data_IF_615363554853
#
_entry.id   IF_615363554853
#
_cell.length_a   1.000
_cell.length_b   1.000
_cell.length_c   1.000
_cell.angle_alpha   90.00
_cell.angle_beta   90.00
_cell.angle_gamma   90.00
#
_symmetry.space_group_name_H-M   'P 1'
#
loop_
_entity.id
_entity.type
_entity.pdbx_description
1 polymer ?
#
# COMPACT_ATOMS: atom_id res chain seq x y z
N UNK A 1 1.22 28.34 -23.94
CA UNK A 1 1.03 27.19 -23.79
C UNK A 1 -0.09 26.13 -24.11
N UNK A 2 -0.56 25.84 -25.42
CA UNK A 2 -1.21 25.13 -25.97
C UNK A 2 -1.68 23.49 -25.08
N UNK A 3 -2.44 23.64 -24.42
CA UNK A 3 -2.97 21.98 -23.83
C UNK A 3 -3.45 21.17 -24.95
N UNK A 4 -3.06 20.57 -25.59
CA UNK A 4 -3.62 19.62 -26.84
C UNK A 4 -4.65 18.84 -26.21
N UNK A 5 -5.62 19.30 -26.58
CA UNK A 5 -6.70 18.14 -26.47
C UNK A 5 -7.61 17.59 -27.43
N UNK A 6 -7.72 16.32 -27.09
CA UNK A 6 -8.09 16.01 -25.34
C UNK A 6 -6.79 15.43 -25.22
N UNK A 7 -6.58 15.44 -23.87
CA UNK A 7 -5.61 14.98 -23.21
C UNK A 7 -5.85 13.40 -23.23
N UNK A 8 -4.99 12.68 -23.75
CA UNK A 8 -5.13 11.01 -23.58
C UNK A 8 -4.87 10.42 -21.88
N UNK A 9 -6.20 10.29 -21.46
CA UNK A 9 -6.06 9.41 -20.36
C UNK A 9 -5.82 8.11 -20.56
N UNK A 10 -5.38 7.65 -19.43
CA UNK A 10 -5.53 6.36 -19.67
C UNK A 10 -6.94 5.39 -19.31
N UNK A 11 -7.49 4.56 -19.89
CA UNK A 11 -8.56 3.78 -19.38
C UNK A 11 -8.53 3.51 -17.96
N UNK A 12 -9.80 3.47 -17.37
CA UNK A 12 -9.64 2.61 -16.20
C UNK A 12 -9.66 1.59 -15.96
N UNK A 13 -9.53 0.57 -16.91
CA UNK A 13 -8.88 -0.93 -17.44
C UNK A 13 -7.33 -0.91 -17.56
N UNK A 14 -6.77 0.64 -18.38
CA UNK A 14 -5.58 0.28 -18.52
C UNK A 14 -4.97 0.90 -17.10
N UNK A 15 -5.63 1.82 -16.25
CA UNK A 15 -5.41 2.07 -15.08
C UNK A 15 -4.84 0.88 -14.02
N UNK A 16 -6.27 0.25 -14.00
CA UNK A 16 -5.97 -0.76 -13.35
C UNK A 16 -5.17 -2.08 -13.58
N UNK A 17 -4.82 -2.40 -15.13
CA UNK A 17 -4.07 -3.06 -15.07
C UNK A 17 -2.44 -2.56 -14.96
N UNK A 18 -2.14 -1.42 -14.73
CA UNK A 18 -0.94 -0.83 -14.71
C UNK A 18 -0.87 -0.60 -12.93
N UNK A 19 -1.82 -0.76 -11.89
CA UNK A 19 -1.66 -0.78 -10.61
C UNK A 19 -1.60 -2.52 -10.36
N UNK A 20 -2.37 -3.67 -10.66
CA UNK A 20 -1.98 -4.92 -11.15
C UNK A 20 -0.71 -5.47 -11.56
N UNK A 21 -0.30 -4.69 -12.46
CA UNK A 21 1.74 -5.16 -12.91
C UNK A 21 2.29 -5.46 -11.94
N UNK A 22 2.46 -4.41 -11.20
CA UNK A 22 3.70 -4.73 -10.14
C UNK A 22 3.36 -5.15 -8.46
N UNK A 23 3.95 -5.70 -8.06
CA UNK A 23 4.48 -6.40 -6.25
C UNK A 23 4.04 -5.22 -6.49
N UNK A 24 3.79 -4.27 -5.34
CA UNK A 24 4.57 -2.99 -4.82
C UNK A 24 5.68 -3.13 -3.52
N UNK A 25 6.54 -3.26 -3.23
CA UNK A 25 7.33 -3.84 -2.19
C UNK A 25 6.08 -3.32 -1.09
N UNK A 26 6.02 -3.77 -0.45
CA UNK A 26 6.21 -3.57 1.60
C UNK A 26 7.07 -3.22 2.00
N UNK A 27 6.73 -2.23 2.41
CA UNK A 27 8.00 -1.37 3.50
C UNK A 27 8.17 -2.89 4.47
N UNK A 28 9.65 -2.48 4.72
CA UNK A 28 10.24 -3.86 5.45
C UNK A 28 9.89 -3.85 6.92
N UNK A 29 9.40 -4.79 7.99
CA UNK A 29 8.75 -5.27 8.81
C UNK A 29 8.94 -4.23 9.62
N UNK A 30 10.85 -3.75 10.06
CA UNK A 30 10.98 -2.62 10.90
C UNK A 30 10.25 -1.37 11.14
N UNK A 31 9.67 -0.78 9.34
CA UNK A 31 9.93 0.34 8.96
C UNK A 31 8.01 0.38 9.01
N UNK A 32 7.43 -0.85 9.37
CA UNK A 32 6.24 -1.10 9.83
C UNK A 32 6.09 -1.06 11.17
N UNK A 33 6.60 -1.67 11.72
CA UNK A 33 6.27 -1.58 13.24
C UNK A 33 7.04 0.04 13.90
N UNK A 34 7.53 0.64 12.90
CA UNK A 34 7.94 2.11 13.73
C UNK A 34 6.54 2.64 13.41
N UNK A 35 5.93 2.07 12.03
CA UNK A 35 4.37 3.05 11.72
C UNK A 35 3.69 2.97 13.09
N UNK A 36 3.25 1.48 13.44
CA UNK A 36 2.66 0.84 14.24
C UNK A 36 2.73 1.55 15.55
N UNK A 37 4.04 2.00 16.22
CA UNK A 37 4.57 2.27 17.37
C UNK A 37 4.04 4.07 17.08
N UNK A 38 4.12 4.81 16.66
CA UNK A 38 3.69 6.43 15.94
C UNK A 38 2.47 6.25 16.48
N UNK A 39 1.31 5.44 15.66
CA UNK A 39 -0.15 5.09 15.55
C UNK A 39 -0.44 5.11 16.99
N UNK A 40 0.38 4.02 17.70
CA UNK A 40 -0.18 4.07 19.39
C UNK A 40 0.30 5.27 20.11
N UNK A 41 1.10 6.02 19.62
CA UNK A 41 1.63 7.37 20.40
C UNK A 41 0.65 8.27 20.07
N UNK A 42 -0.13 8.45 19.04
CA UNK A 42 -0.75 9.25 18.63
C UNK A 42 -2.52 8.85 18.60
N UNK A 43 -2.63 7.60 19.34
CA UNK A 43 -3.98 7.07 19.89
C UNK A 43 -4.87 6.90 18.16
N UNK A 44 -4.36 6.78 17.46
CA UNK A 44 -4.52 6.85 16.12
C UNK A 44 -5.26 5.12 15.81
N UNK A 45 -6.64 4.88 15.68
CA UNK A 45 -7.04 3.81 15.85
C UNK A 45 -7.32 3.01 14.67
N UNK A 46 -7.68 3.91 13.54
CA UNK A 46 -7.13 3.48 12.05
C UNK A 46 -5.25 3.16 11.32
N UNK A 47 -4.95 3.75 11.92
CA UNK A 47 -3.02 3.65 11.84
C UNK A 47 -2.80 2.49 12.50
N UNK A 48 -3.49 2.22 13.90
CA UNK A 48 -2.82 1.27 14.75
C UNK A 48 -3.76 -0.44 13.77
N UNK A 49 -4.86 -0.05 13.37
CA UNK A 49 -5.44 -1.79 12.57
C UNK A 49 -4.64 -1.78 10.95
N UNK A 50 -4.43 -0.59 10.50
CA UNK A 50 -3.84 -0.66 9.13
C UNK A 50 -1.79 -0.92 9.20
N UNK A 51 -1.55 -0.22 10.09
CA UNK A 51 -0.03 -1.15 10.37
C UNK A 51 0.06 -2.48 11.13
N UNK A 52 -0.57 -3.29 11.89
CA UNK A 52 -0.52 -4.32 12.45
C UNK A 52 -1.01 -5.32 11.41
N UNK A 53 -1.98 -5.23 10.61
CA UNK A 53 -2.32 -6.02 9.44
C UNK A 53 -1.21 -6.06 8.15
N UNK A 54 -0.33 -4.84 8.24
CA UNK A 54 0.51 -4.92 7.08
C UNK A 54 1.60 -5.82 7.51
N UNK A 55 2.44 -5.38 8.82
CA UNK A 55 3.27 -5.87 9.56
C UNK A 55 3.18 -7.90 9.29
N UNK A 56 2.06 -8.16 9.74
CA UNK A 56 1.32 -9.51 9.47
C UNK A 56 1.60 -10.02 8.23
N UNK A 57 0.99 -9.12 7.19
CA UNK A 57 1.48 -9.65 5.60
C UNK A 57 2.99 -9.70 5.28
N UNK A 58 3.39 -8.66 5.83
CA UNK A 58 4.51 -9.03 5.24
C UNK A 58 5.82 -9.41 5.88
N UNK A 59 5.49 -10.02 7.23
CA UNK A 59 6.09 -10.86 8.08
C UNK A 59 6.03 -12.72 7.54
N UNK A 60 4.11 -12.29 7.60
CA UNK A 60 4.01 -14.42 7.10
C UNK A 60 3.95 -14.80 5.74
N UNK A 61 5.42 -14.23 4.85
CA UNK A 61 5.40 -14.17 3.34
C UNK A 61 5.78 -15.75 3.40
N UNK A 62 6.09 -16.40 3.91
CA UNK A 62 5.53 -18.10 3.94
C UNK A 62 4.67 -18.91 3.93
N UNK A 63 3.70 -18.51 4.94
CA UNK A 63 2.50 -20.08 5.51
C UNK A 63 1.17 -18.65 5.77
N UNK A 64 0.56 -18.55 4.93
CA UNK A 64 -0.92 -17.97 4.94
C UNK A 64 -1.43 -18.80 4.30
N UNK A 65 -1.90 -20.16 4.23
CA UNK A 65 -3.14 -20.53 3.66
C UNK A 65 -2.75 -21.48 1.94
N UNK A 66 -2.10 -22.54 1.42
CA UNK A 66 -3.04 -23.22 0.70
C UNK A 66 -4.71 -23.14 0.72
#
# INVERSE_FOLDING_TARGET
MTARWPIPRPTEHAALRGVARSARPTPSVPALMAALVDAVDRSDREGICLAAHRVVRAAALSEVGE
#
